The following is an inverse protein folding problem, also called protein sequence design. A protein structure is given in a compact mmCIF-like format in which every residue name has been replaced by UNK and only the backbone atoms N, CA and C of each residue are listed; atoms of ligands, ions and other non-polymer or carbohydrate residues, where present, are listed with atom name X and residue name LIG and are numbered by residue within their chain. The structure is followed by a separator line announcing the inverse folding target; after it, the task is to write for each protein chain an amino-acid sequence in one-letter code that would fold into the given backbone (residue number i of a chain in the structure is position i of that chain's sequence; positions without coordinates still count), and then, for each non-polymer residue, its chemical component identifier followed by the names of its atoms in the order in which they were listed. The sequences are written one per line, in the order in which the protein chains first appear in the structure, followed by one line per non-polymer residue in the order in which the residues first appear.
data_IF_894729767843
#
_entry.id   IF_894729767843
#
_cell.length_a   1.000
_cell.length_b   1.000
_cell.length_c   1.000
_cell.angle_alpha   90.00
_cell.angle_beta   90.00
_cell.angle_gamma   90.00
#
_symmetry.space_group_name_H-M   'P 1'
#
loop_
_entity.id
_entity.type
_entity.pdbx_description
1 polymer ?
#
# COMPACT_ATOMS: atom_id res chain seq x y z
N UNK A 1 8.29 19.42 12.67
CA UNK A 1 9.29 20.01 12.70
C UNK A 1 8.91 21.47 13.32
N UNK A 2 7.91 22.41 12.73
CA UNK A 2 8.12 23.85 13.19
C UNK A 2 7.62 23.59 14.63
N UNK A 3 6.56 22.93 15.36
CA UNK A 3 6.67 22.38 17.17
C UNK A 3 7.75 22.36 17.48
N UNK A 4 8.83 21.37 17.46
CA UNK A 4 10.06 20.73 17.96
C UNK A 4 11.00 22.26 17.79
N UNK A 5 11.11 22.72 16.94
CA UNK A 5 11.88 24.18 16.50
C UNK A 5 11.50 25.25 17.17
N UNK A 6 10.35 25.21 17.92
CA UNK A 6 9.59 26.08 18.72
C UNK A 6 9.64 26.11 20.13
N UNK A 7 9.43 24.37 20.76
CA UNK A 7 9.74 24.12 21.63
C UNK A 7 11.52 24.08 22.35
N UNK A 8 12.50 24.15 21.05
CA UNK A 8 13.67 24.05 21.21
C UNK A 8 14.14 25.43 21.67
N UNK A 9 13.07 26.59 20.75
CA UNK A 9 13.73 28.08 20.92
C UNK A 9 13.38 28.83 21.82
N UNK A 10 12.30 28.00 22.82
CA UNK A 10 11.46 28.06 24.67
C UNK A 10 12.87 27.59 25.20
N UNK A 11 12.97 26.63 25.39
CA UNK A 11 13.95 25.78 26.29
C UNK A 11 15.60 26.59 26.00
N UNK A 12 16.07 27.04 24.92
CA UNK A 12 17.34 27.84 24.66
C UNK A 12 17.34 28.46 23.30
N UNK A 13 17.44 29.93 23.62
CA UNK A 13 17.81 30.54 22.84
C UNK A 13 18.65 30.09 21.45
N UNK A 14 19.47 29.43 21.54
CA UNK A 14 20.34 28.91 20.92
C UNK A 14 20.14 27.29 20.25
N UNK A 15 19.47 27.31 19.09
CA UNK A 15 18.95 25.75 18.54
C UNK A 15 20.16 25.37 18.26
N UNK A 16 20.98 24.19 18.63
CA UNK A 16 21.75 23.20 18.53
C UNK A 16 21.26 22.47 17.89
N UNK A 17 22.16 21.45 16.71
CA UNK A 17 21.80 19.75 16.34
C UNK A 17 21.61 19.32 17.18
N UNK A 18 22.57 19.30 18.28
CA UNK A 18 22.81 18.51 19.48
C UNK A 18 21.42 18.41 20.34
N UNK A 19 21.05 19.68 20.96
CA UNK A 19 19.47 19.96 21.41
C UNK A 19 18.44 19.21 20.83
N UNK A 20 18.40 19.92 19.25
CA UNK A 20 17.10 19.07 18.38
C UNK A 20 17.14 17.45 18.59
N UNK A 21 18.45 17.06 18.54
CA UNK A 21 18.56 15.70 18.35
C UNK A 21 17.60 14.92 19.81
N UNK A 22 18.69 15.87 21.04
CA UNK A 22 18.18 14.85 22.38
C UNK A 22 16.66 15.13 22.59
N UNK A 23 16.09 16.64 22.12
CA UNK A 23 14.52 16.84 22.38
C UNK A 23 13.63 15.91 21.70
N UNK A 24 14.09 15.25 20.57
CA UNK A 24 13.82 14.17 19.53
C UNK A 24 13.51 13.06 20.21
N UNK A 25 14.43 12.83 21.05
CA UNK A 25 14.90 11.38 21.71
C UNK A 25 14.23 11.48 22.65
N UNK A 26 13.73 12.41 23.65
CA UNK A 26 13.13 12.49 24.76
C UNK A 26 11.66 12.50 24.82
N UNK A 27 11.32 13.43 23.63
CA UNK A 27 9.85 13.53 23.07
C UNK A 27 9.18 12.63 22.46
N UNK A 28 9.77 12.18 21.51
CA UNK A 28 10.04 10.54 20.95
C UNK A 28 10.11 9.51 21.62
N UNK A 29 9.66 9.40 23.34
CA UNK A 29 10.18 7.88 23.90
C UNK A 29 10.03 6.61 23.08
N UNK A 30 10.87 5.99 23.34
CA UNK A 30 11.35 5.04 22.80
C UNK A 30 10.82 4.18 21.28
N UNK A 31 10.28 5.22 20.30
CA UNK A 31 9.48 4.84 19.29
C UNK A 31 10.66 5.00 17.76
N UNK A 32 11.04 5.13 17.56
CA UNK A 32 11.84 5.48 15.84
C UNK A 32 13.09 5.96 15.97
N UNK A 33 14.38 5.49 16.66
CA UNK A 33 15.43 6.18 16.76
C UNK A 33 16.64 5.74 15.46
N UNK A 34 16.03 5.28 14.60
CA UNK A 34 16.89 4.74 13.66
C UNK A 34 15.94 4.48 12.38
N UNK A 35 16.45 4.44 11.29
CA UNK A 35 15.56 4.58 9.61
C UNK A 35 15.22 2.75 9.81
N UNK A 36 16.25 2.08 10.36
CA UNK A 36 16.29 0.45 10.29
C UNK A 36 14.74 0.49 11.18
N UNK A 37 14.68 0.55 12.53
CA UNK A 37 13.52 0.77 13.14
C UNK A 37 11.98 1.07 12.73
N UNK A 38 12.23 2.26 11.52
CA UNK A 38 11.12 2.87 10.83
C UNK A 38 10.59 1.60 9.91
N UNK A 39 11.54 0.92 9.09
CA UNK A 39 10.67 0.17 8.20
C UNK A 39 10.62 -1.29 8.73
N UNK A 40 11.52 -1.80 9.61
CA UNK A 40 10.42 -2.68 10.39
C UNK A 40 9.14 -2.52 11.28
N UNK A 41 9.05 -1.71 11.42
CA UNK A 41 7.24 -1.13 12.15
C UNK A 41 6.23 -1.01 10.92
N UNK A 42 6.96 -0.28 9.87
CA UNK A 42 6.16 -0.70 8.49
C UNK A 42 5.94 -1.86 8.14
N UNK A 43 7.25 -3.15 8.23
CA UNK A 43 7.05 -4.36 7.64
C UNK A 43 6.19 -5.25 8.69
N UNK A 44 6.18 -4.87 10.12
CA UNK A 44 5.09 -5.25 11.16
C UNK A 44 4.16 -5.19 10.94
N UNK A 45 3.47 -3.71 10.40
CA UNK A 45 2.28 -3.68 10.68
C UNK A 45 1.47 -4.16 9.42
N UNK A 46 2.39 -4.36 8.38
CA UNK A 46 2.15 -4.74 6.82
C UNK A 46 1.73 -6.64 7.46
N UNK A 47 2.88 -7.26 8.14
CA UNK A 47 2.41 -8.56 8.21
C UNK A 47 1.29 -8.64 9.04
N UNK A 48 0.87 -7.89 10.20
CA UNK A 48 0.23 -8.21 10.94
C UNK A 48 -1.60 -8.17 10.21
N UNK A 49 -1.29 -7.13 8.98
CA UNK A 49 -2.82 -6.81 8.12
C UNK A 49 -2.87 -8.04 7.72
N UNK A 50 -1.49 -9.13 6.65
CA UNK A 50 -1.41 -10.02 5.68
C UNK A 50 -2.00 -10.98 7.05
N UNK A 51 -1.50 -11.56 8.45
CA UNK A 51 -1.67 -12.28 9.08
C UNK A 51 -3.57 -12.13 9.91
N UNK A 52 -4.38 -11.07 9.39
CA UNK A 52 -5.41 -10.72 10.11
C UNK A 52 -5.18 -10.41 11.37
N UNK A 53 -4.42 -9.95 12.01
CA UNK A 53 -3.91 -9.75 13.12
C UNK A 53 -4.36 -8.03 13.08
N UNK A 54 -5.71 -7.99 13.69
CA UNK A 54 -6.02 -6.45 14.01
C UNK A 54 -5.60 -5.44 15.28
N UNK A 55 -5.46 -6.37 16.49
CA UNK A 55 -4.60 -5.53 16.96
C UNK A 55 -2.81 -5.13 16.73
N UNK A 56 -2.33 -6.46 16.54
CA UNK A 56 -1.29 -5.76 16.10
C UNK A 56 -1.10 -4.87 14.85
N UNK A 57 -1.65 -4.91 13.81
CA UNK A 57 -1.93 -3.55 12.84
C UNK A 57 -1.71 -2.86 13.78
N UNK A 58 -2.73 -1.99 14.12
CA UNK A 58 -3.40 -0.71 14.61
C UNK A 58 -2.27 -0.44 16.26
N UNK A 59 -1.49 -2.19 16.62
CA UNK A 59 -0.12 -1.46 17.74
C UNK A 59 1.08 -0.75 17.13
N UNK A 60 1.44 -1.59 15.41
CA UNK A 60 2.23 -1.28 15.28
C UNK A 60 2.47 0.27 13.72
N UNK A 61 1.10 0.15 13.49
CA UNK A 61 0.14 1.67 13.26
C UNK A 61 0.67 3.17 14.03
N UNK A 62 0.18 2.59 15.73
CA UNK A 62 0.39 3.70 16.59
C UNK A 62 1.64 4.11 16.77
N UNK A 63 2.50 3.11 16.38
CA UNK A 63 4.28 3.93 16.82
C UNK A 63 4.33 3.75 15.56
N UNK A 64 4.24 4.20 14.47
CA UNK A 64 4.36 4.79 12.85
C UNK A 64 4.02 5.96 13.16
N UNK A 65 2.82 6.33 14.03
CA UNK A 65 2.24 7.56 13.93
C UNK A 65 2.48 8.21 15.18
N UNK A 66 3.17 7.82 15.81
CA UNK A 66 3.87 8.43 17.56
C UNK A 66 5.26 8.65 17.28
N UNK A 67 5.66 7.84 16.59
CA UNK A 67 7.44 8.28 15.40
C UNK A 67 7.23 9.35 14.44
N UNK A 68 6.36 9.90 14.34
CA UNK A 68 5.99 11.40 13.91
C UNK A 68 6.10 10.95 12.29
N UNK A 69 5.82 9.61 11.40
CA UNK A 69 5.94 8.99 10.49
C UNK A 69 4.64 10.05 9.56
N UNK A 70 4.95 10.25 8.70
CA UNK A 70 3.39 10.77 7.85
C UNK A 70 2.45 10.25 7.29
N UNK A 71 1.62 10.87 7.16
CA UNK A 71 0.35 10.49 6.81
C UNK A 71 0.52 9.66 5.38
N UNK A 72 1.14 10.27 4.54
CA UNK A 72 1.69 9.72 2.96
C UNK A 72 2.13 8.44 2.77
N UNK A 73 3.17 8.52 4.04
CA UNK A 73 3.41 7.15 4.37
C UNK A 73 2.73 5.38 4.69
N UNK A 74 2.25 6.09 5.49
CA UNK A 74 1.15 4.95 5.82
C UNK A 74 -0.26 4.49 5.14
N UNK A 75 -1.17 5.71 4.22
CA UNK A 75 -1.57 5.46 3.86
C UNK A 75 -1.19 4.67 2.19
N UNK A 76 0.07 5.10 1.33
CA UNK A 76 0.35 4.72 0.27
C UNK A 76 0.53 2.71 0.96
N UNK A 77 1.14 2.76 2.10
CA UNK A 77 1.39 0.92 2.52
C UNK A 77 0.12 0.22 2.26
N UNK A 78 -1.24 1.47 3.12
CA UNK A 78 -2.30 0.39 2.92
C UNK A 78 -3.14 0.41 1.28
N UNK A 79 -3.26 1.02 0.08
CA UNK A 79 -3.40 1.15 -0.63
C UNK A 79 -2.57 -0.01 -1.61
N UNK A 80 -1.60 -0.40 -1.28
CA UNK A 80 -0.25 -1.44 -1.65
C UNK A 80 -0.77 -2.37 -1.09
N UNK A 81 -1.15 -2.90 0.17
CA UNK A 81 -1.59 -3.66 0.93
C UNK A 81 -2.91 -4.26 0.33
N UNK A 82 -4.03 -3.44 0.31
CA UNK A 82 -5.42 -3.85 -0.41
C UNK A 82 -5.00 -4.31 -2.27
N UNK A 83 -4.28 -3.73 -2.75
CA UNK A 83 -3.78 -4.36 -4.26
C UNK A 83 -3.84 -6.12 -4.08
N UNK A 84 -2.42 -5.79 -3.42
CA UNK A 84 -1.59 -7.22 -3.17
C UNK A 84 -1.99 -8.19 -2.61
N UNK A 85 -1.94 -7.71 -1.08
CA UNK A 85 -3.03 -8.71 -0.16
C UNK A 85 -4.69 -9.66 -0.27
N UNK A 86 -5.10 -8.42 -0.56
CA UNK A 86 -6.52 -8.74 -0.91
C UNK A 86 -6.76 -8.75 -2.20
N UNK A 87 -6.75 -7.25 -3.25
CA UNK A 87 -6.81 -8.02 -4.52
C UNK A 87 -8.46 -8.37 -4.86
N UNK A 88 -8.98 -9.42 -5.84
CA UNK A 88 -9.70 -9.58 -6.15
C UNK A 88 -10.82 -10.58 -4.65
N UNK A 89 -10.37 -10.77 -3.37
CA UNK A 89 -11.03 -11.47 -2.62
C UNK A 89 -11.89 -10.24 -2.32
N UNK A 90 -11.66 -9.06 -2.44
CA UNK A 90 -12.36 -7.76 -1.90
C UNK A 90 -12.35 -6.72 -2.37
N UNK A 91 -12.83 -6.19 -3.88
CA UNK A 91 -12.02 -5.34 -5.26
C UNK A 91 -12.65 -3.73 -3.90
N UNK A 92 -13.51 -3.65 -2.96
CA UNK A 92 -13.82 -2.27 -2.46
C UNK A 92 -13.24 -2.27 -1.48
N UNK A 93 -11.47 -2.81 -0.99
CA UNK A 93 -10.62 -2.65 0.29
C UNK A 93 -9.86 -1.70 -0.82
N UNK A 94 -9.73 -1.98 -2.07
CA UNK A 94 -7.97 -0.56 -2.57
C UNK A 94 -9.81 0.64 -2.81
N UNK A 95 -10.81 0.80 -3.20
CA UNK A 95 -11.39 1.89 -2.80
C UNK A 95 -11.39 2.61 -1.86
N UNK A 96 -11.78 1.75 -0.58
CA UNK A 96 -11.61 1.83 1.16
C UNK A 96 -10.54 3.20 0.91
N UNK A 97 -9.20 1.92 0.87
CA UNK A 97 -7.65 2.61 1.15
C UNK A 97 -7.27 3.84 0.71
N UNK A 98 -7.83 4.15 -1.14
CA UNK A 98 -7.24 5.14 -1.81
C UNK A 98 -8.18 6.45 -0.71
N UNK A 99 -9.70 5.91 -0.61
CA UNK A 99 -10.32 7.12 -0.35
C UNK A 99 -9.77 7.47 1.39
N UNK A 100 -9.28 6.59 1.99
CA UNK A 100 -8.52 7.15 3.09
C UNK A 100 -7.68 7.68 3.35
N UNK A 101 -6.79 7.37 1.86
CA UNK A 101 -5.11 8.21 1.93
C UNK A 101 -6.04 9.83 1.04
N UNK A 102 -6.92 9.55 0.52
CA UNK A 102 -7.09 11.23 0.09
C UNK A 102 -7.87 11.80 1.03
N UNK A 103 -8.60 11.53 2.43
CA UNK A 103 -9.33 12.10 3.41
C UNK A 103 -8.32 12.11 4.22
N UNK A 104 -7.52 11.55 4.79
CA UNK A 104 -6.20 11.81 5.49
C UNK A 104 -5.38 12.91 5.18
N UNK A 105 -4.69 13.14 3.50
CA UNK A 105 -4.15 13.78 3.13
C UNK A 105 -4.71 15.67 3.36
N UNK A 106 -6.07 15.64 3.28
CA UNK A 106 -7.05 16.93 3.14
C UNK A 106 -7.24 17.20 4.96
N UNK A 107 -7.21 16.49 5.62
CA UNK A 107 -7.15 16.36 7.20
C UNK A 107 -6.04 16.60 7.95
N UNK A 108 -5.04 15.40 7.97
CA UNK A 108 -3.89 15.77 8.92
C UNK A 108 -4.25 15.08 10.11
N UNK A 109 -2.92 15.26 11.04
CA UNK A 109 -2.97 14.68 12.40
C UNK A 109 -3.72 15.86 13.04
N UNK A 110 -4.37 15.61 14.45
CA UNK A 110 -4.26 14.53 15.11
C UNK A 110 -5.32 13.51 14.49
N UNK A 111 -6.62 14.19 13.50
CA UNK A 111 -7.99 13.45 12.97
C UNK A 111 -7.32 12.41 11.92
N UNK A 112 -6.72 12.31 11.38
CA UNK A 112 -6.20 11.37 10.42
C UNK A 112 -6.34 9.81 11.22
N UNK A 113 -5.66 10.05 12.37
CA UNK A 113 -5.73 8.31 12.86
C UNK A 113 -6.83 7.66 13.13
N UNK A 114 -7.74 8.28 13.18
CA UNK A 114 -9.27 8.24 13.15
C UNK A 114 -9.39 6.69 11.55
N UNK A 115 -9.32 7.76 10.74
CA UNK A 115 -9.32 7.40 9.14
C UNK A 115 -8.89 5.76 9.09
N UNK A 116 -7.39 6.23 9.41
CA UNK A 116 -6.37 4.99 9.52
C UNK A 116 -6.70 3.77 10.18
N UNK A 117 -7.10 4.06 11.12
CA UNK A 117 -7.55 3.06 12.16
C UNK A 117 -9.08 1.77 11.03
N UNK A 118 -9.89 2.63 11.01
CA UNK A 118 -11.25 2.75 10.10
C UNK A 118 -10.39 1.15 9.24
N UNK A 119 -9.64 2.01 8.69
CA UNK A 119 -9.23 1.44 7.17
C UNK A 119 -8.20 -0.04 7.61
N UNK A 120 -7.47 0.78 8.31
CA UNK A 120 -6.80 -0.79 9.02
C UNK A 120 -7.31 -2.01 9.57
N UNK A 121 -8.47 -1.54 10.48
CA UNK A 121 -9.44 -2.55 10.58
C UNK A 121 -10.20 -3.54 9.61
N UNK A 122 -10.68 -2.80 8.46
CA UNK A 122 -10.76 -3.76 8.01
C UNK A 122 -10.58 -4.29 6.78
N UNK A 123 -9.18 -3.58 6.21
CA UNK A 123 -8.21 -4.61 5.88
C UNK A 123 -8.04 -5.86 6.02
N UNK A 124 -7.25 -5.72 7.43
CA UNK A 124 -6.92 -6.77 8.27
C UNK A 124 -8.10 -7.65 8.17
N UNK A 125 -9.43 -7.35 8.78
CA UNK A 125 -10.27 -8.73 8.55
C UNK A 125 -11.00 -8.83 7.27
N UNK A 126 -10.72 -8.57 5.95
CA UNK A 126 -10.48 -8.78 4.66
C UNK A 126 -10.30 -10.41 4.56
N UNK A 127 -10.90 -10.81 3.74
CA UNK A 127 -10.13 -11.92 2.89
C UNK A 127 -9.30 -11.99 1.78
N UNK A 128 -7.77 -12.65 1.98
CA UNK A 128 -6.83 -12.23 1.29
C UNK A 128 -6.61 -13.06 0.08
N UNK A 129 -6.47 -12.78 -0.77
CA UNK A 129 -5.91 -13.01 -2.17
C UNK A 129 -5.10 -12.47 -3.16
N UNK A 130 -3.82 -13.15 -3.25
CA UNK A 130 -2.71 -11.92 -3.93
C UNK A 130 -2.74 -12.48 -5.65
N UNK A 131 -3.56 -13.36 -5.99
CA UNK A 131 -3.87 -13.62 -7.35
C UNK A 131 -3.25 -12.72 -8.23
N UNK A 132 -3.57 -11.60 -8.07
CA UNK A 132 -3.28 -10.55 -8.98
C UNK A 132 -2.10 -10.44 -8.82
N UNK A 133 -1.10 -10.31 -8.10
CA UNK A 133 -0.07 -10.12 -8.01
C UNK A 133 1.01 -11.11 -8.10
N UNK A 134 0.38 -12.21 -8.19
CA UNK A 134 1.18 -13.67 -8.61
C UNK A 134 1.27 -13.50 -10.11
N UNK A 135 -0.09 -13.26 -10.81
CA UNK A 135 -0.22 -13.19 -12.20
C UNK A 135 0.21 -12.22 -13.34
N UNK A 136 0.71 -10.84 -12.93
CA UNK A 136 1.28 -10.11 -13.54
C UNK A 136 3.04 -10.29 -13.12
N UNK A 137 3.37 -10.78 -12.38
CA UNK A 137 4.89 -11.39 -11.67
C UNK A 137 4.52 -12.58 -12.59
N UNK A 138 4.45 -12.99 -12.89
CA UNK A 138 4.67 -14.42 -13.79
C UNK A 138 4.70 -13.99 -15.11
N UNK A 139 3.95 -13.24 -15.89
CA UNK A 139 3.67 -12.93 -17.05
C UNK A 139 5.03 -11.86 -17.19
N UNK A 140 5.42 -11.09 -16.35
CA UNK A 140 6.80 -10.51 -16.36
C UNK A 140 8.05 -11.50 -16.12
N UNK A 141 8.02 -12.06 -15.51
CA UNK A 141 9.26 -12.86 -15.28
C UNK A 141 9.20 -13.71 -16.48
N UNK A 142 7.99 -14.24 -17.34
CA UNK A 142 8.24 -15.03 -18.89
C UNK A 142 8.86 -14.08 -19.81
N UNK A 143 8.25 -13.28 -19.60
CA UNK A 143 8.78 -12.19 -20.70
C UNK A 143 10.68 -11.59 -20.45
N UNK A 144 10.76 -11.70 -19.27
CA UNK A 144 12.35 -11.40 -18.95
C UNK A 144 13.25 -12.61 -19.11
N UNK A 145 12.84 -13.73 -18.86
CA UNK A 145 12.93 -15.04 -19.49
C UNK A 145 13.20 -14.75 -21.34
N UNK A 146 12.85 -14.10 -21.99
CA UNK A 146 12.88 -14.22 -23.28
C UNK A 146 11.76 -14.84 -23.68
N UNK A 147 10.25 -15.85 -23.13
CA UNK A 147 9.39 -16.26 -23.83
C UNK A 147 8.44 -15.09 -24.49
N UNK A 148 8.75 -14.59 -25.29
CA UNK A 148 7.72 -13.41 -25.99
C UNK A 148 7.00 -14.15 -26.89
N UNK A 149 5.37 -14.20 -26.69
CA UNK A 149 4.47 -14.77 -27.23
C UNK A 149 4.08 -13.32 -28.07
N UNK A 150 3.92 -14.08 -29.88
CA UNK A 150 3.36 -13.44 -31.00
C UNK A 150 2.31 -13.08 -30.75
N UNK A 151 1.55 -11.74 -31.23
CA UNK A 151 0.22 -11.54 -30.99
C UNK A 151 -0.98 -12.04 -32.17
N UNK A 152 -1.84 -12.92 -32.27
CA UNK A 152 -2.98 -13.35 -32.99
C UNK A 152 -2.48 -12.49 -34.21
N UNK A 153 -2.60 -13.01 -35.28
CA UNK A 153 -3.30 -11.80 -36.30
C UNK A 153 -4.58 -11.38 -36.32
N UNK A 154 -5.57 -12.13 -35.60
CA UNK A 154 -6.99 -11.03 -35.73
C UNK A 154 -7.18 -10.50 -34.14
N UNK A 155 -6.10 -10.59 -33.54
CA UNK A 155 -6.15 -9.45 -32.34
C UNK A 155 -4.84 -7.95 -32.48
N UNK A 156 -4.07 -7.96 -33.69
CA UNK A 156 -3.62 -7.00 -34.34
C UNK A 156 -4.64 -5.77 -34.80
N UNK A 157 -3.71 -4.43 -35.10
CA UNK A 157 -4.65 -3.33 -35.45
C UNK A 157 -5.45 -3.52 -36.88
N UNK A 158 -5.20 -4.78 -37.45
CA UNK A 158 -6.03 -4.54 -38.79
C UNK A 158 -7.29 -5.44 -38.10
N UNK A 159 -7.82 -6.30 -37.20
CA UNK A 159 -8.77 -6.50 -36.95
C UNK A 159 -9.51 -7.51 -37.57
N UNK A 160 -8.58 -8.44 -38.53
CA UNK A 160 -8.97 -9.46 -39.71
C UNK A 160 -9.71 -10.76 -38.59
N UNK A 161 -10.79 -10.89 -38.92
CA UNK A 161 -11.00 -12.53 -38.07
C UNK A 161 -11.66 -11.94 -37.00
N UNK A 162 -11.36 -11.07 -35.81
CA UNK A 162 -11.85 -10.54 -34.72
C UNK A 162 -13.17 -10.52 -34.23
N UNK A 163 -13.46 -11.73 -33.50
CA UNK A 163 -15.24 -11.92 -32.88
C UNK A 163 -15.00 -10.92 -31.94
N UNK A 164 -16.16 -9.82 -32.47
CA UNK A 164 -16.31 -9.06 -31.38
C UNK A 164 -17.34 -9.62 -30.29
N UNK A 165 -16.93 -9.62 -29.43
CA UNK A 165 -18.07 -10.10 -28.16
C UNK A 165 -19.13 -10.09 -27.93
N UNK A 166 -19.50 -8.32 -27.69
CA UNK A 166 -21.45 -7.73 -27.64
C UNK A 166 -21.78 -8.47 -28.71
N UNK A 167 -21.33 -9.17 -29.83
CA UNK A 167 -22.28 -9.14 -31.25
C UNK A 167 -22.49 -11.23 -30.89
N UNK A 168 -22.27 -11.26 -29.49
CA UNK A 168 -22.12 -13.11 -29.36
C UNK A 168 -22.71 -13.13 -27.88
N UNK A 169 -23.35 -11.80 -27.19
CA UNK A 169 -23.88 -11.92 -26.18
C UNK A 169 -22.90 -12.06 -24.88
N UNK A 170 -22.08 -11.61 -25.25
CA UNK A 170 -21.00 -10.44 -23.75
C UNK A 170 -19.66 -11.97 -24.33
N UNK A 171 -19.81 -13.30 -24.38
CA UNK A 171 -18.79 -14.25 -24.52
C UNK A 171 -18.39 -14.78 -26.16
N UNK A 172 -17.55 -15.06 -26.64
CA UNK A 172 -16.76 -15.65 -28.09
C UNK A 172 -15.59 -16.90 -27.56
N UNK A 173 -15.68 -17.54 -27.82
CA UNK A 173 -14.61 -18.56 -27.84
C UNK A 173 -13.33 -18.22 -29.19
N UNK A 174 -12.70 -17.47 -28.80
CA UNK A 174 -11.02 -17.40 -29.73
C UNK A 174 -10.11 -17.25 -29.48
N UNK A 175 -8.59 -17.84 -29.79
CA UNK A 175 -7.42 -17.25 -29.41
C UNK A 175 -7.60 -16.30 -28.58
N UNK A 176 -6.85 -15.61 -27.80
CA UNK A 176 -6.55 -14.22 -27.13
C UNK A 176 -4.64 -14.53 -26.76
N UNK A 177 -3.88 -16.11 -26.53
CA UNK A 177 -3.30 -16.15 -26.37
C UNK A 177 -2.41 -17.59 -26.70
N UNK A 178 -1.20 -17.90 -27.51
CA UNK A 178 -0.64 -19.02 -27.91
C UNK A 178 -0.80 -20.37 -26.79
N UNK A 179 -0.79 -19.65 -25.54
CA UNK A 179 -0.20 -20.25 -24.57
C UNK A 179 -1.14 -19.52 -23.42
N UNK A 180 -1.75 -20.38 -22.28
CA UNK A 180 -2.36 -20.21 -21.15
C UNK A 180 -0.90 -19.76 -20.06
N UNK A 181 -0.61 -18.62 -19.77
CA UNK A 181 -0.02 -18.27 -19.15
C UNK A 181 0.02 -18.66 -17.21
N UNK A 182 -1.34 -18.33 -16.73
CA UNK A 182 -1.68 -17.90 -15.92
C UNK A 182 -2.11 -18.74 -14.65
N UNK A 183 -3.33 -19.29 -15.03
CA UNK A 183 -4.31 -19.91 -14.41
C UNK A 183 -4.69 -21.10 -14.08
#
# INVERSE_FOLDING_TARGET
MLTLLNFAYKVSKNIELSLLRELRENVIGDGVSSSDTHYDLASAMIKSLRGSNVDAALYYMSRLINGGESVDFITRRLVIFASEDIGNANPNALNLAVNTMTACNKIGYPESRIILSQCAIYLASSPKSNSAYNAVNKALEEIKAGNILDIPKHLDSQHIGYLYPHNFGGYVEQEYLKEDLLL
#
